data_IF_106707828130
#
_entry.id   IF_106707828130
#
_cell.length_a   1.000
_cell.length_b   1.000
_cell.length_c   1.000
_cell.angle_alpha   90.00
_cell.angle_beta   90.00
_cell.angle_gamma   90.00
#
_symmetry.space_group_name_H-M   'P 1'
#
loop_
_entity.id
_entity.type
_entity.pdbx_description
1 polymer ?
#
# COMPACT_ATOMS: atom_id res chain seq x y z
N UNK A 1 2.36 -58.19 -16.11
CA UNK A 1 2.43 -57.46 -14.82
C UNK A 1 3.34 -56.11 -15.12
N UNK A 2 2.45 -54.95 -15.60
CA UNK A 2 1.66 -54.44 -14.58
C UNK A 2 2.13 -53.31 -14.37
N UNK A 3 1.90 -52.03 -15.10
CA UNK A 3 1.75 -50.58 -14.70
C UNK A 3 2.68 -49.63 -14.21
N UNK A 4 4.20 -49.16 -14.83
CA UNK A 4 4.41 -47.96 -14.91
C UNK A 4 3.26 -47.16 -16.06
N UNK A 5 2.68 -46.19 -15.57
CA UNK A 5 1.36 -45.28 -16.48
C UNK A 5 2.05 -44.00 -15.31
N UNK A 6 2.14 -43.25 -16.20
CA UNK A 6 1.43 -41.79 -17.12
C UNK A 6 1.45 -40.45 -16.38
N UNK A 7 2.55 -39.41 -16.73
CA UNK A 7 2.72 -38.44 -16.27
C UNK A 7 3.18 -37.32 -18.01
N UNK A 8 3.03 -37.71 -18.76
CA UNK A 8 3.55 -36.83 -20.01
C UNK A 8 2.20 -36.55 -20.99
N UNK A 9 2.03 -35.38 -21.55
CA UNK A 9 0.75 -35.10 -22.65
C UNK A 9 -0.14 -34.39 -21.00
N UNK A 10 -0.08 -32.77 -21.53
CA UNK A 10 -0.56 -32.11 -22.55
C UNK A 10 -0.05 -30.80 -22.71
N UNK A 11 1.40 -30.69 -23.40
CA UNK A 11 1.80 -29.75 -24.24
C UNK A 11 1.84 -30.18 -25.94
N UNK A 12 1.54 -28.83 -26.67
CA UNK A 12 1.28 -28.70 -27.99
C UNK A 12 -0.25 -29.21 -28.54
N UNK A 13 -0.89 -28.53 -28.25
CA UNK A 13 -2.05 -28.31 -29.56
C UNK A 13 -2.40 -26.38 -29.95
N UNK A 14 -1.04 -25.43 -30.15
CA UNK A 14 -1.26 -24.53 -31.06
C UNK A 14 -0.71 -24.13 -32.20
N UNK A 15 -1.90 -23.63 -33.06
CA UNK A 15 -1.48 -23.53 -34.80
C UNK A 15 -0.50 -22.63 -34.94
N UNK A 16 1.07 -22.91 -35.01
CA UNK A 16 1.75 -22.15 -35.50
C UNK A 16 1.34 -21.60 -36.43
N UNK A 17 1.20 -20.15 -36.96
CA UNK A 17 0.79 -19.29 -37.85
C UNK A 17 0.24 -17.76 -37.72
N UNK A 18 1.10 -16.86 -36.72
CA UNK A 18 0.00 -15.81 -36.36
C UNK A 18 1.23 -14.24 -36.65
N UNK A 19 1.56 -13.60 -37.45
CA UNK A 19 1.63 -12.99 -38.03
C UNK A 19 1.96 -11.79 -36.73
N UNK A 20 2.66 -11.15 -36.78
CA UNK A 20 2.81 -10.01 -35.52
C UNK A 20 2.50 -9.26 -36.24
N UNK A 21 1.47 -8.26 -35.48
CA UNK A 21 0.91 -6.82 -35.38
C UNK A 21 -0.70 -7.20 -34.76
N UNK A 22 -0.23 -6.48 -33.71
CA UNK A 22 -1.61 -5.88 -32.93
C UNK A 22 -1.35 -5.87 -31.42
N UNK A 23 -1.09 -4.69 -30.80
CA UNK A 23 -1.47 -4.81 -29.60
C UNK A 23 -2.91 -5.24 -29.09
N UNK A 24 -2.38 -6.13 -28.07
CA UNK A 24 -3.56 -7.09 -27.44
C UNK A 24 -4.48 -6.36 -26.87
N UNK A 25 -5.66 -5.87 -27.43
CA UNK A 25 -6.99 -5.40 -27.01
C UNK A 25 -7.11 -6.08 -25.30
N UNK A 26 -7.22 -5.14 -24.44
CA UNK A 26 -7.82 -5.57 -23.16
C UNK A 26 -8.95 -6.33 -23.20
N UNK A 27 -9.07 -7.58 -22.37
CA UNK A 27 -10.32 -8.30 -23.05
C UNK A 27 -11.25 -8.25 -22.47
N UNK A 28 -11.28 -7.66 -21.56
CA UNK A 28 -13.32 -6.80 -21.19
C UNK A 28 -13.40 -5.77 -22.31
N UNK A 29 -12.97 -5.45 -22.73
CA UNK A 29 -13.25 -4.10 -24.32
C UNK A 29 -14.10 -5.64 -25.12
N UNK A 30 -13.72 -6.83 -25.27
CA UNK A 30 -14.40 -7.85 -26.33
C UNK A 30 -15.97 -8.00 -25.89
N UNK A 31 -16.98 -7.37 -24.69
CA UNK A 31 -18.10 -7.50 -24.32
C UNK A 31 -18.72 -6.28 -24.17
N UNK A 32 -19.20 -5.40 -25.37
CA UNK A 32 -20.33 -4.38 -25.10
C UNK A 32 -19.97 -3.48 -24.57
N UNK A 33 -19.14 -2.73 -24.28
CA UNK A 33 -19.02 -1.16 -24.79
C UNK A 33 -19.34 -0.23 -25.98
N UNK A 34 -20.14 0.42 -25.85
CA UNK A 34 -20.21 1.16 -26.31
C UNK A 34 -19.35 2.03 -27.11
N UNK A 35 -19.29 2.42 -29.00
CA UNK A 35 -18.04 2.97 -29.40
C UNK A 35 -18.57 4.76 -28.33
N UNK A 36 -17.24 5.17 -27.43
CA UNK A 36 -17.74 6.28 -26.72
C UNK A 36 -16.93 7.33 -27.51
N UNK A 37 -18.05 8.15 -27.82
CA UNK A 37 -18.10 9.47 -28.82
C UNK A 37 -16.46 10.39 -28.03
N UNK A 38 -15.53 10.39 -29.22
CA UNK A 38 -14.22 11.60 -27.96
C UNK A 38 -14.55 12.87 -27.94
N UNK A 39 -15.50 13.20 -28.34
CA UNK A 39 -15.88 14.35 -28.30
C UNK A 39 -16.48 15.04 -27.00
N UNK A 40 -17.18 14.06 -26.39
CA UNK A 40 -17.76 14.45 -25.05
C UNK A 40 -16.92 14.02 -23.54
N UNK A 41 -15.52 13.69 -23.91
CA UNK A 41 -14.97 12.61 -22.52
C UNK A 41 -14.17 13.66 -21.74
N UNK A 42 -15.11 13.88 -20.67
CA UNK A 42 -14.38 14.37 -19.20
C UNK A 42 -13.84 13.03 -18.29
N UNK A 43 -13.17 12.16 -18.97
CA UNK A 43 -13.02 10.94 -18.44
C UNK A 43 -11.48 11.07 -17.92
N UNK A 44 -11.16 10.87 -16.49
CA UNK A 44 -9.89 10.89 -15.23
C UNK A 44 -8.74 10.03 -15.48
N UNK A 45 -9.71 8.91 -15.70
CA UNK A 45 -8.82 7.39 -15.18
C UNK A 45 -9.56 6.26 -15.51
N UNK A 46 -8.82 5.16 -15.11
CA UNK A 46 -9.38 3.77 -14.87
C UNK A 46 -9.04 3.31 -13.61
N UNK A 47 -10.00 2.99 -12.69
CA UNK A 47 -9.19 2.14 -11.20
C UNK A 47 -10.75 2.07 -11.23
N UNK A 48 -10.58 1.51 -9.61
CA UNK A 48 -11.84 1.10 -8.70
C UNK A 48 -12.76 1.69 -8.68
N UNK A 49 -14.03 1.78 -8.36
CA UNK A 49 -15.15 2.13 -7.94
C UNK A 49 -15.96 0.58 -7.57
N UNK A 50 -16.84 1.54 -6.37
CA UNK A 50 -17.61 0.22 -5.76
C UNK A 50 -17.03 -1.35 -6.09
N UNK A 51 -15.84 -1.36 -5.99
CA UNK A 51 -14.86 -2.70 -5.74
C UNK A 51 -14.81 -3.53 -6.96
N UNK A 52 -14.97 -2.74 -8.39
CA UNK A 52 -15.14 -3.22 -10.12
C UNK A 52 -14.36 -1.68 -10.34
N UNK A 53 -13.27 -2.61 -11.65
CA UNK A 53 -12.73 -1.59 -12.17
C UNK A 53 -13.17 -0.88 -13.41
N UNK A 54 -13.56 0.61 -13.72
CA UNK A 54 -14.38 1.45 -14.28
C UNK A 54 -13.78 2.36 -15.08
N UNK A 55 -13.84 2.90 -16.27
CA UNK A 55 -13.48 4.28 -16.46
C UNK A 55 -14.24 5.47 -15.68
N UNK A 56 -13.57 6.05 -15.26
CA UNK A 56 -14.08 7.65 -14.02
C UNK A 56 -13.88 8.28 -14.70
N UNK A 57 -15.25 9.15 -14.58
CA UNK A 57 -15.78 10.75 -14.98
C UNK A 57 -15.63 11.67 -14.35
N UNK A 58 -15.38 12.61 -14.32
CA UNK A 58 -15.40 14.18 -13.52
C UNK A 58 -17.05 14.34 -13.28
N UNK A 59 -17.98 13.65 -14.13
CA UNK A 59 -19.12 13.46 -13.69
C UNK A 59 -19.76 12.65 -13.18
N UNK A 60 -21.13 12.14 -12.68
CA UNK A 60 -21.92 10.58 -12.46
C UNK A 60 -21.62 9.43 -13.14
N UNK A 61 -20.93 9.72 -14.11
CA UNK A 61 -20.94 8.55 -15.45
C UNK A 61 -20.01 7.54 -14.97
N UNK A 62 -19.79 6.54 -14.27
CA UNK A 62 -18.53 5.81 -14.15
C UNK A 62 -19.47 4.52 -15.18
N UNK A 63 -18.40 4.05 -16.40
CA UNK A 63 -18.63 2.91 -17.10
C UNK A 63 -17.73 1.60 -16.27
N UNK A 64 -18.05 0.83 -15.76
CA UNK A 64 -17.94 -0.42 -15.26
C UNK A 64 -17.65 -1.54 -16.07
N UNK A 65 -16.69 -2.18 -16.03
CA UNK A 65 -16.28 -3.45 -16.51
C UNK A 65 -17.72 -4.61 -16.29
N UNK A 66 -17.52 -5.51 -17.46
CA UNK A 66 -18.67 -6.70 -17.60
C UNK A 66 -18.09 -7.68 -16.60
N UNK A 67 -18.44 -8.07 -15.02
CA UNK A 67 -18.36 -8.96 -14.47
C UNK A 67 -17.92 -10.23 -15.34
N UNK A 68 -17.24 -10.80 -15.21
CA UNK A 68 -16.61 -12.55 -15.55
C UNK A 68 -16.32 -13.12 -14.43
N UNK A 69 -16.49 -14.22 -14.45
CA UNK A 69 -16.60 -15.10 -13.45
C UNK A 69 -15.30 -15.34 -12.91
N UNK A 70 -14.76 -15.35 -11.70
CA UNK A 70 -13.22 -15.03 -11.04
C UNK A 70 -13.16 -16.38 -10.74
N UNK A 71 -11.91 -17.32 -11.20
CA UNK A 71 -11.30 -18.11 -11.42
C UNK A 71 -10.35 -18.20 -10.04
N UNK A 72 -10.08 -16.93 -9.64
CA UNK A 72 -8.77 -16.53 -8.03
C UNK A 72 -9.52 -14.76 -8.06
N UNK A 73 -9.91 -14.86 -6.82
CA UNK A 73 -10.01 -13.17 -6.51
C UNK A 73 -8.71 -12.91 -5.69
N UNK A 74 -7.93 -13.92 -5.12
CA UNK A 74 -6.23 -13.15 -4.66
C UNK A 74 -5.00 -13.80 -5.38
N UNK A 75 -4.05 -13.45 -5.44
CA UNK A 75 -2.95 -13.41 -6.01
C UNK A 75 -2.03 -12.78 -5.00
N UNK A 76 -0.76 -14.37 -4.30
CA UNK A 76 0.04 -13.86 -3.77
C UNK A 76 1.29 -14.34 -5.17
N UNK A 77 2.72 -13.34 -4.56
CA UNK A 77 3.45 -13.28 -5.50
C UNK A 77 4.74 -13.09 -4.44
N UNK A 78 5.62 -14.65 -4.55
CA UNK A 78 6.51 -14.38 -3.80
C UNK A 78 7.88 -14.88 -4.41
N UNK A 79 9.06 -14.67 -4.05
CA UNK A 79 10.08 -16.06 -3.71
C UNK A 79 9.98 -16.94 -3.97
N UNK A 80 9.84 -18.20 -5.13
CA UNK A 80 9.87 -19.24 -5.20
C UNK A 80 10.39 -20.41 -3.76
N UNK A 81 11.17 -19.79 -3.25
CA UNK A 81 11.72 -20.50 -1.96
C UNK A 81 10.63 -20.63 -1.08
N UNK A 82 9.30 -19.28 -1.11
CA UNK A 82 8.54 -19.52 0.35
C UNK A 82 7.46 -19.60 0.01
N UNK A 83 7.29 -19.87 -1.11
CA UNK A 83 5.85 -20.58 -1.30
C UNK A 83 5.22 -21.80 0.12
N UNK A 84 6.00 -22.49 0.05
CA UNK A 84 5.58 -23.58 1.47
C UNK A 84 4.70 -22.82 2.49
N UNK A 85 5.94 -21.93 3.11
CA UNK A 85 5.50 -20.98 4.30
C UNK A 85 4.21 -20.26 3.91
N UNK A 86 3.78 -20.22 3.03
CA UNK A 86 2.47 -19.59 2.29
C UNK A 86 1.54 -20.45 2.12
N UNK A 87 1.48 -21.78 1.67
CA UNK A 87 0.60 -22.64 1.76
C UNK A 87 -0.82 -22.47 2.82
N UNK A 88 -0.60 -22.26 4.20
CA UNK A 88 -1.50 -22.63 5.03
C UNK A 88 -2.39 -20.74 5.50
N UNK A 89 -1.66 -19.58 4.97
CA UNK A 89 -2.46 -18.51 4.52
C UNK A 89 -3.25 -18.83 3.37
N UNK A 90 -2.99 -19.19 2.16
CA UNK A 90 -3.96 -19.59 1.11
C UNK A 90 -5.01 -20.90 1.32
N UNK A 91 -4.66 -21.61 2.32
CA UNK A 91 -5.95 -22.67 2.62
C UNK A 91 -6.71 -21.87 3.71
N UNK A 92 -6.49 -20.82 4.75
CA UNK A 92 -7.09 -19.81 5.49
C UNK A 92 -7.94 -19.20 4.74
N UNK A 93 -7.52 -18.60 3.86
CA UNK A 93 -8.06 -17.68 2.80
C UNK A 93 -9.60 -18.67 2.28
N UNK A 94 -8.87 -19.04 1.11
CA UNK A 94 -9.97 -20.51 0.57
C UNK A 94 -10.91 -21.03 2.10
N UNK A 95 -10.97 -20.88 2.97
CA UNK A 95 -11.64 -21.22 3.79
C UNK A 95 -12.66 -20.33 4.10
N UNK A 96 -12.04 -19.35 4.18
CA UNK A 96 -13.28 -17.83 4.24
C UNK A 96 -13.59 -17.46 2.90
N UNK A 97 -13.54 -18.04 1.85
CA UNK A 97 -14.53 -18.10 0.71
C UNK A 97 -13.22 -17.15 -0.59
N UNK A 98 -12.08 -16.56 0.07
CA UNK A 98 -11.03 -15.84 -0.84
C UNK A 98 -10.37 -16.60 -2.06
N UNK A 99 -10.84 -16.65 -3.19
CA UNK A 99 -10.45 -18.03 -3.96
C UNK A 99 -8.61 -17.15 -4.40
N UNK A 100 -7.89 -18.32 -3.38
CA UNK A 100 -6.44 -17.77 -3.39
C UNK A 100 -5.59 -18.71 -4.48
N UNK A 101 -4.66 -17.92 -4.84
CA UNK A 101 -3.42 -18.56 -6.07
C UNK A 101 -2.10 -18.05 -5.21
N UNK A 102 -1.15 -18.72 -4.95
CA UNK A 102 0.10 -18.17 -4.96
C UNK A 102 0.94 -18.51 -5.77
N UNK A 103 1.97 -17.88 -6.70
CA UNK A 103 3.03 -17.85 -7.71
C UNK A 103 4.30 -17.44 -7.21
N UNK A 104 5.34 -18.66 -7.56
CA UNK A 104 6.77 -18.28 -7.31
C UNK A 104 7.51 -16.90 -8.51
N UNK A 105 8.34 -16.32 -8.47
CA UNK A 105 8.53 -15.08 -8.91
C UNK A 105 9.39 -16.05 -10.59
N UNK A 106 10.23 -17.16 -10.62
CA UNK A 106 10.50 -17.52 -11.45
C UNK A 106 9.28 -18.07 -12.64
N UNK A 107 7.98 -18.52 -12.19
CA UNK A 107 6.83 -18.84 -12.60
C UNK A 107 6.62 -17.11 -13.44
N UNK A 108 6.65 -15.74 -12.46
CA UNK A 108 5.90 -15.11 -13.53
C UNK A 108 7.02 -14.34 -14.15
N UNK A 109 8.25 -14.72 -13.87
CA UNK A 109 9.31 -13.91 -14.99
C UNK A 109 9.42 -14.97 -15.92
N UNK A 110 9.08 -16.18 -16.15
CA UNK A 110 9.03 -16.94 -17.32
C UNK A 110 7.39 -16.96 -18.36
N UNK A 111 6.51 -16.07 -17.23
CA UNK A 111 5.01 -16.23 -18.14
C UNK A 111 4.95 -15.19 -19.36
N UNK A 112 4.11 -15.42 -20.22
CA UNK A 112 4.22 -15.24 -22.09
C UNK A 112 3.70 -13.62 -21.48
N UNK A 113 2.99 -13.34 -20.21
CA UNK A 113 3.04 -11.56 -20.77
C UNK A 113 4.04 -11.00 -20.08
N UNK A 114 5.11 -11.46 -19.66
CA UNK A 114 6.64 -11.17 -18.74
C UNK A 114 7.34 -10.35 -20.22
N UNK A 115 7.18 -11.14 -20.94
CA UNK A 115 8.02 -10.26 -22.55
C UNK A 115 7.53 -9.24 -23.04
N UNK A 116 6.31 -8.27 -22.30
CA UNK A 116 6.53 -7.07 -22.86
C UNK A 116 6.92 -6.12 -22.12
N UNK A 117 7.49 -7.01 -20.42
CA UNK A 117 8.24 -6.33 -19.22
C UNK A 117 9.50 -5.46 -19.86
N UNK A 118 10.23 -4.36 -19.23
CA UNK A 118 11.64 -4.36 -19.73
C UNK A 118 12.28 -4.09 -18.67
N UNK A 119 11.81 -4.56 -17.34
CA UNK A 119 13.11 -4.58 -16.39
C UNK A 119 11.72 -6.42 -14.99
N UNK A 120 12.25 -6.29 -14.34
CA UNK A 120 11.87 -7.25 -13.41
C UNK A 120 10.54 -6.89 -12.86
N UNK A 121 10.45 -5.39 -12.57
CA UNK A 121 9.05 -4.59 -12.11
C UNK A 121 7.84 -4.61 -13.08
N UNK A 122 8.35 -4.41 -14.05
CA UNK A 122 7.58 -4.05 -15.04
C UNK A 122 7.04 -5.85 -15.42
N UNK A 123 7.64 -6.36 -15.51
CA UNK A 123 7.40 -8.18 -15.65
C UNK A 123 6.36 -8.49 -14.45
N UNK A 124 6.33 -7.99 -13.37
CA UNK A 124 5.54 -8.51 -12.78
C UNK A 124 4.27 -7.64 -12.91
N UNK A 125 4.00 -6.29 -12.99
CA UNK A 125 3.18 -5.41 -13.47
C UNK A 125 2.56 -5.99 -14.69
N UNK A 126 2.86 -6.89 -15.81
CA UNK A 126 2.38 -7.03 -17.03
C UNK A 126 1.71 -8.15 -16.70
N UNK A 127 2.16 -9.47 -15.73
CA UNK A 127 1.57 -10.52 -14.87
C UNK A 127 0.53 -10.18 -14.47
N UNK A 128 0.61 -9.22 -13.16
CA UNK A 128 -0.86 -8.67 -12.65
C UNK A 128 -1.99 -8.21 -13.67
N UNK A 129 -1.27 -7.64 -14.62
CA UNK A 129 -2.44 -7.03 -15.37
C UNK A 129 -2.87 -8.49 -16.34
N UNK A 130 -1.94 -9.08 -16.85
CA UNK A 130 -2.93 -10.92 -17.43
C UNK A 130 -3.75 -11.78 -16.32
N UNK A 131 -3.27 -11.48 -14.98
CA UNK A 131 -3.74 -12.52 -13.39
C UNK A 131 -5.60 -11.59 -13.66
N UNK A 132 -5.26 -10.40 -13.61
CA UNK A 132 -7.00 -9.22 -14.07
C UNK A 132 -7.62 -10.34 -14.47
N UNK A 133 -6.90 -10.14 -16.01
CA UNK A 133 -7.67 -10.48 -17.48
C UNK A 133 -8.45 -11.41 -17.66
N UNK A 134 -7.28 -12.50 -16.72
CA UNK A 134 -7.36 -14.29 -17.48
C UNK A 134 -7.82 -14.69 -15.77
N UNK A 135 -7.86 -14.31 -15.06
CA UNK A 135 -8.23 -14.52 -13.58
C UNK A 135 -9.24 -14.26 -13.01
N UNK A 136 -9.58 -12.72 -13.20
CA UNK A 136 -10.28 -11.79 -12.19
C UNK A 136 -9.85 -11.90 -10.98
N UNK A 137 -8.35 -11.45 -11.25
CA UNK A 137 -7.55 -10.97 -9.55
C UNK A 137 -7.91 -9.74 -9.15
N UNK A 138 -8.28 -9.20 -7.84
CA UNK A 138 -8.86 -8.25 -7.40
C UNK A 138 -7.70 -7.39 -6.14
N UNK A 139 -7.47 -8.58 -5.65
CA UNK A 139 -6.06 -7.85 -4.60
C UNK A 139 -4.62 -8.96 -5.32
N UNK A 140 -3.80 -8.65 -4.81
CA UNK A 140 -2.39 -9.05 -5.00
C UNK A 140 -1.45 -8.62 -3.69
N UNK A 141 -1.02 -9.54 -3.25
CA UNK A 141 0.09 -9.39 -2.14
C UNK A 141 1.64 -10.26 -2.63
N UNK A 142 2.63 -8.75 -2.34
CA UNK A 142 3.61 -8.88 -2.68
C UNK A 142 4.02 -9.30 -1.42
N UNK A 143 5.12 -10.59 -1.21
CA UNK A 143 6.04 -11.22 -0.37
C UNK A 143 7.40 -11.24 -0.48
N UNK A 144 7.95 -10.14 -0.04
CA UNK A 144 9.60 -9.94 0.25
C UNK A 144 9.52 -8.30 0.93
N UNK A 145 10.97 -8.26 0.77
CA UNK A 145 11.38 -6.89 1.29
C UNK A 145 11.97 -6.65 -0.31
N UNK A 146 12.16 -5.06 -0.46
CA UNK A 146 13.18 -4.31 -1.72
C UNK A 146 13.84 -5.42 -2.44
N UNK A 147 14.46 -6.27 -1.32
CA UNK A 147 15.82 -7.13 -2.40
C UNK A 147 15.58 -8.49 -2.95
N UNK A 148 14.77 -9.26 -2.22
CA UNK A 148 13.72 -10.16 -2.56
C UNK A 148 12.44 -10.03 -3.84
N UNK A 149 11.88 -8.97 -3.48
CA UNK A 149 10.42 -8.62 -4.13
C UNK A 149 10.65 -6.75 -4.81
N UNK A 150 10.86 -7.17 -6.45
CA UNK A 150 10.91 -5.26 -6.74
C UNK A 150 10.24 -4.60 -6.32
N UNK A 151 10.70 -2.95 -5.96
CA UNK A 151 9.51 -1.90 -6.27
C UNK A 151 9.96 -0.71 -6.78
N UNK A 152 9.02 -0.48 -7.96
CA UNK A 152 9.24 0.94 -8.16
C UNK A 152 9.68 2.02 -7.80
N UNK A 153 10.23 3.21 -8.31
CA UNK A 153 10.17 4.31 -7.96
C UNK A 153 9.79 5.67 -8.98
N UNK A 154 8.52 5.92 -8.36
CA UNK A 154 7.99 7.21 -9.00
C UNK A 154 9.32 8.15 -8.71
N UNK A 155 9.59 9.58 -9.59
CA UNK A 155 10.38 10.43 -9.77
C UNK A 155 9.93 11.93 -9.57
N UNK A 156 10.16 12.45 -8.55
CA UNK A 156 9.86 14.09 -8.75
C UNK A 156 11.25 14.62 -8.99
N UNK A 157 11.26 15.65 -10.02
CA UNK A 157 12.26 16.21 -10.85
C UNK A 157 11.82 17.94 -10.58
N UNK A 158 13.10 18.52 -9.92
CA UNK A 158 13.15 19.89 -9.67
C UNK A 158 14.44 20.49 -10.41
N UNK A 159 14.34 21.34 -10.71
CA UNK A 159 15.70 22.59 -10.94
C UNK A 159 15.85 23.67 -9.87
N UNK A 160 17.52 22.97 -9.72
CA UNK A 160 18.45 23.17 -8.27
C UNK A 160 20.01 24.00 -9.33
N UNK A 161 19.52 25.32 -9.51
CA UNK A 161 20.64 26.11 -10.00
C UNK A 161 20.40 25.69 -11.80
N UNK A 162 21.61 25.13 -11.94
CA UNK A 162 21.58 24.48 -13.26
C UNK A 162 21.60 23.15 -13.30
N UNK A 163 21.80 22.36 -12.43
CA UNK A 163 21.06 20.91 -12.21
C UNK A 163 19.90 20.53 -11.76
N UNK A 164 19.42 19.29 -12.35
CA UNK A 164 18.13 18.60 -12.27
C UNK A 164 18.26 17.48 -11.31
N UNK A 165 17.53 17.91 -10.20
CA UNK A 165 17.11 17.05 -9.02
C UNK A 165 16.48 16.01 -8.94
N UNK A 166 16.98 14.39 -9.18
CA UNK A 166 15.37 13.68 -8.94
C UNK A 166 15.48 13.15 -7.51
N UNK A 167 14.24 12.93 -7.03
CA UNK A 167 13.79 12.44 -5.92
C UNK A 167 12.95 11.04 -5.93
N UNK A 168 13.64 9.76 -6.01
CA UNK A 168 12.73 8.81 -6.00
C UNK A 168 12.34 7.86 -4.86
N UNK A 169 10.67 7.95 -5.14
CA UNK A 169 9.81 7.46 -4.72
C UNK A 169 9.58 5.87 -3.93
N UNK A 170 10.11 5.24 -3.27
CA UNK A 170 9.56 4.04 -3.47
C UNK A 170 8.22 3.50 -3.44
N UNK A 171 7.38 2.99 -4.44
CA UNK A 171 5.85 2.93 -4.38
C UNK A 171 5.41 1.46 -4.95
N UNK A 172 4.65 0.99 -4.25
CA UNK A 172 3.56 -0.10 -4.69
C UNK A 172 2.47 0.37 -5.35
N UNK A 173 1.66 1.56 -5.69
CA UNK A 173 0.95 2.05 -6.06
C UNK A 173 1.16 1.54 -7.56
N UNK A 174 2.42 1.79 -8.00
CA UNK A 174 2.53 0.95 -9.48
C UNK A 174 2.32 -0.14 -9.71
N UNK A 175 1.93 -1.24 -9.04
CA UNK A 175 1.83 -2.22 -9.11
C UNK A 175 0.00 -2.75 -8.67
N UNK A 176 -0.14 -1.48 -8.38
CA UNK A 176 -1.92 -0.77 -8.24
C UNK A 176 -2.89 -0.38 -9.50
N UNK A 177 -1.65 0.67 -9.88
CA UNK A 177 -2.46 1.38 -11.47
C UNK A 177 -1.48 0.75 -12.31
N UNK A 178 -2.82 -0.22 -12.91
CA UNK A 178 -2.60 -1.27 -14.38
C UNK A 178 -2.72 -0.63 -15.56
N UNK A 179 -4.16 0.14 -15.11
CA UNK A 179 -4.66 0.50 -16.72
C UNK A 179 -4.83 2.14 -16.07
N UNK A 180 -4.85 3.07 -17.85
CA UNK A 180 -5.10 4.39 -18.30
C UNK A 180 -6.61 4.96 -18.79
N UNK A 181 -6.82 5.80 -19.23
CA UNK A 181 -7.69 6.07 -20.24
C UNK A 181 -6.65 7.28 -21.21
N UNK A 182 -6.33 6.67 -22.68
CA UNK A 182 -5.89 7.59 -23.36
C UNK A 182 -6.85 7.86 -24.90
N UNK A 183 -6.58 8.63 -25.44
CA UNK A 183 -7.00 8.64 -26.68
C UNK A 183 -8.58 8.42 -27.18
N UNK A 184 -9.28 8.11 -25.89
CA UNK A 184 -10.72 7.13 -26.47
C UNK A 184 -10.51 6.02 -26.50
N UNK A 185 -9.44 5.44 -25.38
CA UNK A 185 -8.90 4.10 -25.71
C UNK A 185 -8.39 3.54 -24.08
N UNK A 186 -8.60 2.47 -23.16
CA UNK A 186 -8.01 2.07 -22.33
C UNK A 186 -6.60 1.39 -22.64
N UNK A 187 -5.60 1.75 -22.21
CA UNK A 187 -4.01 1.47 -22.34
C UNK A 187 -3.27 0.90 -21.15
N UNK A 188 -2.47 -0.06 -20.80
CA UNK A 188 -1.53 -0.17 -19.87
C UNK A 188 -1.03 1.06 -19.20
N UNK A 189 -0.88 1.34 -17.90
CA UNK A 189 0.00 2.50 -17.23
C UNK A 189 1.15 1.76 -17.30
N UNK A 190 2.05 1.89 -17.98
CA UNK A 190 3.60 2.02 -18.03
C UNK A 190 4.36 2.42 -16.95
N UNK A 191 3.49 3.57 -16.75
CA UNK A 191 4.57 4.62 -16.02
C UNK A 191 5.49 5.26 -16.40
N UNK A 192 6.22 5.11 -17.63
CA UNK A 192 7.22 5.80 -18.45
C UNK A 192 6.47 5.33 -19.84
N UNK A 193 5.64 6.60 -20.12
CA UNK A 193 5.19 7.14 -21.36
C UNK A 193 5.98 7.10 -22.41
N UNK A 194 7.28 8.05 -22.35
CA UNK A 194 7.64 8.71 -23.20
C UNK A 194 9.13 7.94 -23.18
N UNK A 195 9.26 6.47 -22.53
CA UNK A 195 10.39 5.67 -23.04
C UNK A 195 11.62 6.14 -22.66
N UNK A 196 11.68 6.77 -21.53
CA UNK A 196 13.54 7.27 -20.98
C UNK A 196 14.03 6.32 -19.69
N UNK A 197 13.26 5.72 -19.41
CA UNK A 197 13.14 4.81 -18.09
C UNK A 197 13.09 5.48 -16.69
N UNK A 198 12.48 6.49 -16.64
CA UNK A 198 11.73 7.47 -15.54
C UNK A 198 10.65 7.08 -14.83
N UNK A 199 10.43 6.60 -14.26
CA UNK A 199 9.03 6.28 -14.18
C UNK A 199 8.07 7.22 -13.41
N UNK A 200 6.82 7.63 -13.78
CA UNK A 200 6.30 8.49 -12.96
C UNK A 200 6.81 9.92 -12.70
N UNK A 201 7.45 10.54 -13.82
CA UNK A 201 7.91 11.08 -13.79
C UNK A 201 7.30 12.61 -13.24
N UNK A 202 7.14 13.87 -12.65
CA UNK A 202 6.83 14.67 -12.66
C UNK A 202 7.72 15.95 -12.45
N UNK A 203 7.88 16.96 -13.70
CA UNK A 203 8.32 18.14 -13.63
C UNK A 203 7.99 19.54 -12.64
N UNK A 204 8.64 19.89 -11.42
CA UNK A 204 7.98 21.13 -11.02
C UNK A 204 7.97 22.14 -11.77
N UNK A 205 9.25 22.32 -12.40
CA UNK A 205 9.49 23.67 -13.31
C UNK A 205 8.61 23.82 -14.56
N UNK A 206 8.01 23.13 -15.18
CA UNK A 206 7.18 23.07 -16.41
C UNK A 206 7.98 22.83 -17.60
N UNK A 207 9.03 22.92 -17.93
CA UNK A 207 9.82 22.86 -18.88
C UNK A 207 9.86 21.60 -19.67
N UNK A 208 9.23 20.70 -19.04
CA UNK A 208 9.54 18.99 -19.53
C UNK A 208 8.26 18.43 -19.43
N UNK A 209 7.77 17.99 -20.39
CA UNK A 209 6.30 17.26 -19.80
C UNK A 209 6.86 15.94 -19.03
N UNK A 210 6.08 15.38 -18.01
CA UNK A 210 6.45 14.00 -17.29
C UNK A 210 5.70 13.05 -17.72
N UNK A 211 5.86 12.14 -17.28
CA UNK A 211 4.61 10.74 -17.57
C UNK A 211 3.28 11.09 -17.36
N UNK A 212 2.66 10.52 -18.38
CA UNK A 212 0.83 10.53 -18.47
C UNK A 212 0.44 9.31 -17.68
N UNK A 213 0.58 9.70 -16.08
CA UNK A 213 -0.43 8.55 -15.37
C UNK A 213 -1.68 9.13 -14.97
N UNK A 214 -2.45 7.86 -14.22
CA UNK A 214 -3.77 8.73 -13.89
C UNK A 214 -4.15 7.94 -12.13
N UNK A 215 -3.19 7.28 -11.65
CA UNK A 215 -2.90 7.23 -10.25
C UNK A 215 -3.96 6.74 -9.44
N UNK A 216 -5.12 5.74 -10.04
CA UNK A 216 -6.16 5.15 -9.65
C UNK A 216 -5.57 3.51 -9.61
N UNK A 217 -5.61 3.17 -8.30
CA UNK A 217 -5.47 1.75 -8.64
C UNK A 217 -6.66 0.82 -8.96
N UNK A 218 -6.00 0.03 -9.65
CA UNK A 218 -6.94 -1.35 -10.58
C UNK A 218 -7.44 -2.35 -9.67
N UNK A 219 -6.39 -2.62 -8.71
CA UNK A 219 -6.35 -3.87 -7.98
C UNK A 219 -5.94 -3.40 -5.97
N UNK A 220 -6.18 -4.34 -5.62
CA UNK A 220 -6.01 -3.76 -4.24
C UNK A 220 -4.48 -4.19 -4.05
N UNK A 221 -3.68 -3.60 -3.34
CA UNK A 221 -2.42 -4.19 -2.95
C UNK A 221 -1.76 -3.83 -1.57
N UNK A 222 -0.96 -5.06 -1.28
CA UNK A 222 -0.66 -5.18 0.15
C UNK A 222 0.84 -5.59 -0.04
N UNK A 223 2.04 -5.67 0.38
CA UNK A 223 3.06 -6.30 0.82
C UNK A 223 3.23 -6.64 2.32
N UNK A 224 3.84 -7.85 2.50
CA UNK A 224 4.63 -8.36 3.57
C UNK A 224 5.88 -8.30 3.48
N UNK A 225 6.74 -7.28 4.01
CA UNK A 225 8.33 -7.03 3.53
C UNK A 225 9.28 -7.76 4.09
N UNK A 226 9.21 -9.29 4.04
CA UNK A 226 9.72 -9.86 4.96
C UNK A 226 10.96 -10.00 4.23
N UNK A 227 12.17 -10.22 5.23
CA UNK A 227 13.68 -10.68 4.18
C UNK A 227 14.00 -12.18 4.45
N UNK A 228 13.43 -13.08 5.48
CA UNK A 228 13.25 -14.40 5.28
C UNK A 228 11.81 -15.53 5.48
N UNK A 229 11.92 -16.97 5.11
CA UNK A 229 11.32 -17.67 5.60
C UNK A 229 10.73 -18.02 6.85
N UNK A 230 11.65 -17.42 8.03
CA UNK A 230 11.21 -17.65 8.95
C UNK A 230 10.13 -16.37 9.59
N UNK A 231 10.19 -15.16 8.94
CA UNK A 231 9.29 -14.02 9.55
C UNK A 231 8.32 -13.79 8.49
N UNK A 232 8.06 -14.90 7.40
CA UNK A 232 7.10 -15.13 6.37
C UNK A 232 6.50 -15.97 7.46
N UNK A 233 6.52 -17.01 7.92
CA UNK A 233 5.81 -18.00 8.84
C UNK A 233 5.50 -17.23 10.17
N UNK A 234 6.22 -16.43 10.49
CA UNK A 234 5.53 -15.55 11.98
C UNK A 234 4.58 -14.61 11.22
N UNK A 235 4.92 -13.88 10.55
CA UNK A 235 3.67 -13.36 9.77
C UNK A 235 1.92 -13.81 9.52
N UNK A 236 2.37 -15.01 8.83
CA UNK A 236 1.16 -16.08 8.35
C UNK A 236 0.47 -16.29 9.12
N UNK A 237 1.13 -16.48 10.64
CA UNK A 237 0.70 -16.93 11.52
C UNK A 237 0.00 -16.08 12.42
N UNK A 238 -0.01 -14.62 12.31
CA UNK A 238 -0.50 -13.76 12.61
C UNK A 238 -1.68 -13.29 12.30
N UNK A 239 -1.31 -13.74 10.79
CA UNK A 239 -2.76 -13.38 9.91
C UNK A 239 -3.82 -14.15 10.08
N UNK A 240 -3.88 -15.24 10.11
CA UNK A 240 -4.72 -16.69 10.41
C UNK A 240 -4.82 -16.44 12.21
N UNK A 241 -4.21 -16.10 13.09
CA UNK A 241 -4.95 -15.98 14.19
C UNK A 241 -5.99 -14.90 14.17
N UNK A 242 -5.09 -13.85 13.76
CA UNK A 242 -6.10 -12.52 13.33
C UNK A 242 -7.31 -12.76 13.18
N UNK A 243 -7.86 -12.86 12.08
CA UNK A 243 -8.96 -13.19 11.05
C UNK A 243 -9.86 -14.39 12.07
N UNK A 244 -9.01 -15.48 12.77
CA UNK A 244 -9.53 -16.41 13.21
C UNK A 244 -10.28 -16.08 14.71
N UNK A 245 -9.60 -15.37 15.68
CA UNK A 245 -9.83 -15.21 16.94
C UNK A 245 -10.38 -13.72 17.42
N UNK A 246 -10.01 -12.52 16.22
CA UNK A 246 -10.29 -11.42 16.81
C UNK A 246 -11.87 -10.91 17.11
N UNK A 247 -12.42 -11.58 16.30
CA UNK A 247 -14.15 -11.09 16.52
C UNK A 247 -14.65 -11.30 17.59
N UNK A 248 -15.28 -10.47 18.02
CA UNK A 248 -15.81 -10.07 19.67
C UNK A 248 -14.81 -9.94 20.71
N UNK A 249 -13.78 -9.41 20.52
CA UNK A 249 -12.26 -9.51 21.49
C UNK A 249 -12.52 -7.73 21.95
N UNK A 250 -12.88 -7.66 23.19
CA UNK A 250 -12.93 -6.12 23.55
C UNK A 250 -11.61 -5.54 23.58
N UNK A 251 -10.36 -5.68 23.24
CA UNK A 251 -9.43 -4.96 22.95
C UNK A 251 -9.20 -4.32 21.50
N UNK A 252 -10.45 -4.87 20.62
CA UNK A 252 -9.88 -4.47 19.41
C UNK A 252 -11.08 -3.44 18.91
N UNK A 253 -11.82 -3.18 20.04
CA UNK A 253 -12.72 -1.79 20.32
C UNK A 253 -12.39 -0.46 20.90
N UNK A 254 -11.05 -0.67 20.97
CA UNK A 254 -10.16 0.08 21.51
C UNK A 254 -9.35 1.28 20.38
N UNK A 255 -9.60 2.43 20.25
CA UNK A 255 -8.28 2.98 19.55
C UNK A 255 -7.49 4.16 19.99
N UNK A 256 -5.92 4.28 19.44
CA UNK A 256 -4.92 5.05 20.20
C UNK A 256 -4.69 5.85 19.46
N UNK A 257 -4.99 6.99 19.57
CA UNK A 257 -5.04 8.20 19.60
C UNK A 257 -3.55 8.95 20.00
N UNK A 258 -2.02 9.26 18.73
CA UNK A 258 -1.19 10.20 19.28
C UNK A 258 -0.95 10.92 18.59
N UNK A 259 -0.51 12.48 19.54
CA UNK A 259 -0.42 13.52 18.46
C UNK A 259 0.13 14.95 19.45
N UNK A 260 0.36 15.88 18.48
CA UNK A 260 1.08 17.30 19.14
C UNK A 260 0.71 18.22 18.52
N UNK A 261 1.92 18.50 18.64
CA UNK A 261 1.80 20.34 17.93
C UNK A 261 2.60 20.05 17.11
N UNK A 262 2.49 19.92 16.13
CA UNK A 262 3.73 19.04 14.76
C UNK A 262 4.10 20.03 14.71
N UNK A 263 3.75 21.28 13.66
CA UNK A 263 4.73 22.52 13.29
C UNK A 263 4.15 24.18 14.45
N UNK A 264 4.61 23.89 15.09
CA UNK A 264 4.47 24.92 16.76
C UNK A 264 4.50 26.50 15.52
N UNK A 265 3.55 27.02 15.87
CA UNK A 265 3.00 28.50 14.85
C UNK A 265 2.13 28.21 13.80
N UNK A 266 1.46 27.34 13.50
CA UNK A 266 0.67 27.23 12.37
C UNK A 266 -0.66 27.48 13.27
N UNK A 267 -0.83 27.44 14.65
CA UNK A 267 -2.30 28.47 15.56
C UNK A 267 -3.17 27.05 15.49
N UNK A 268 -2.80 25.41 15.00
CA UNK A 268 -3.27 24.86 15.53
C UNK A 268 -2.25 23.76 16.19
N UNK A 269 -2.62 22.64 16.76
CA UNK A 269 -1.84 21.07 17.39
C UNK A 269 -2.35 20.46 16.06
N UNK A 270 -1.88 20.34 14.74
CA UNK A 270 -2.25 19.46 14.01
C UNK A 270 -2.68 18.00 14.29
N UNK A 271 -1.72 17.42 14.98
CA UNK A 271 -1.66 16.10 15.25
C UNK A 271 -3.03 15.97 16.27
N UNK A 272 -3.23 16.70 17.09
CA UNK A 272 -4.03 16.61 18.10
C UNK A 272 -5.59 16.96 17.58
N UNK A 273 -5.98 17.98 16.37
CA UNK A 273 -7.15 18.01 15.47
C UNK A 273 -7.39 16.83 15.31
N UNK A 274 -6.91 16.30 14.59
CA UNK A 274 -6.58 15.34 13.38
C UNK A 274 -7.19 13.73 14.35
N UNK A 275 -6.32 13.82 15.85
CA UNK A 275 -6.91 12.75 16.66
C UNK A 275 -8.34 12.90 17.10
N UNK A 276 -9.00 13.84 17.23
CA UNK A 276 -10.66 14.32 17.60
C UNK A 276 -10.83 14.01 16.30
N UNK A 277 -10.71 14.12 15.36
CA UNK A 277 -11.83 13.80 14.08
C UNK A 277 -11.57 12.63 13.93
N UNK A 278 -10.34 11.86 13.69
CA UNK A 278 -10.38 10.12 14.14
C UNK A 278 -11.32 9.50 14.99
N UNK A 279 -11.34 10.46 16.51
CA UNK A 279 -11.95 9.91 17.47
C UNK A 279 -13.78 10.15 16.94
N UNK A 280 -14.18 11.23 16.36
CA UNK A 280 -15.50 11.38 15.83
C UNK A 280 -15.87 10.90 14.60
N UNK A 281 -15.40 10.26 14.11
CA UNK A 281 -15.37 9.43 12.62
C UNK A 281 -15.60 7.58 13.47
N UNK A 282 -14.66 7.35 14.14
CA UNK A 282 -14.43 6.22 14.75
C UNK A 282 -15.57 6.22 16.02
N UNK A 283 -16.91 6.57 16.20
CA UNK A 283 -17.21 6.94 17.53
C UNK A 283 -17.79 5.41 18.13
N UNK A 284 -17.24 4.31 17.78
CA UNK A 284 -18.15 3.20 17.87
C UNK A 284 -16.84 2.46 18.64
N UNK A 285 -15.66 3.17 18.62
CA UNK A 285 -14.50 2.97 19.23
C UNK A 285 -13.86 3.71 20.67
N UNK A 286 -13.78 3.22 21.76
CA UNK A 286 -13.46 3.61 23.17
C UNK A 286 -11.49 4.26 22.79
N UNK A 287 -12.04 5.92 22.33
CA UNK A 287 -10.76 6.63 21.97
C UNK A 287 -9.75 6.90 23.51
N UNK A 288 -8.17 6.20 23.46
CA UNK A 288 -7.11 6.18 24.42
C UNK A 288 -6.54 7.37 23.66
N UNK A 289 -6.16 8.83 24.36
CA UNK A 289 -5.65 9.72 23.80
C UNK A 289 -4.47 9.83 24.79
N UNK A 290 -3.28 9.63 23.91
CA UNK A 290 -1.77 9.92 24.62
C UNK A 290 -1.46 11.14 23.54
N UNK A 291 -1.58 12.75 24.26
CA UNK A 291 -1.56 13.78 23.75
C UNK A 291 -0.86 14.82 24.32
N UNK A 292 0.05 15.49 23.53
CA UNK A 292 0.99 16.91 24.41
C UNK A 292 0.16 17.46 25.33
N UNK A 293 -1.32 18.06 25.08
CA UNK A 293 -2.15 18.72 26.04
C UNK A 293 -2.57 18.25 27.30
N UNK A 294 -2.76 16.70 27.15
CA UNK A 294 -3.23 15.75 28.32
C UNK A 294 -1.83 15.68 29.40
N UNK A 295 -0.63 16.22 28.92
CA UNK A 295 0.56 15.57 29.54
C UNK A 295 1.07 14.13 29.76
N UNK A 296 0.56 13.57 28.91
CA UNK A 296 0.78 12.28 29.02
C UNK A 296 1.59 11.50 27.63
N UNK A 297 1.99 12.59 26.97
CA UNK A 297 2.39 11.70 25.56
C UNK A 297 4.19 11.59 25.72
N UNK A 298 4.50 10.41 26.22
CA UNK A 298 5.39 9.79 26.19
C UNK A 298 5.78 7.93 25.83
N UNK A 299 6.89 7.53 25.59
CA UNK A 299 6.97 6.25 25.39
C UNK A 299 6.17 5.13 25.89
N UNK A 300 6.46 5.34 27.65
CA UNK A 300 5.75 4.43 28.66
C UNK A 300 4.28 4.35 28.54
N UNK A 301 4.02 5.73 27.97
CA UNK A 301 2.13 5.51 27.74
C UNK A 301 1.59 4.79 26.26
N UNK A 302 2.87 5.31 25.46
CA UNK A 302 2.75 4.29 24.07
C UNK A 302 2.22 3.03 24.48
N UNK A 303 3.67 1.99 24.98
CA UNK A 303 4.06 0.97 25.06
C UNK A 303 2.75 0.58 25.88
N UNK A 304 1.92 1.06 27.27
CA UNK A 304 0.68 0.53 27.69
C UNK A 304 -0.28 0.65 26.94
N UNK A 305 -0.82 1.46 26.31
CA UNK A 305 -1.39 1.64 25.60
C UNK A 305 -1.79 0.10 24.69
N UNK A 306 -0.57 0.12 23.57
CA UNK A 306 -0.34 -1.01 23.07
C UNK A 306 -0.43 -2.54 23.82
N UNK A 307 0.09 -2.53 24.42
CA UNK A 307 0.21 -3.73 25.51
C UNK A 307 -1.24 -4.30 26.33
N UNK A 308 -1.85 -3.31 26.21
CA UNK A 308 -3.12 -3.74 26.30
C UNK A 308 -4.53 -3.84 25.48
N UNK A 309 -3.69 -3.71 24.01
CA UNK A 309 -4.17 -3.82 22.76
C UNK A 309 -5.06 -2.66 22.17
N UNK A 310 -5.56 -2.65 20.84
CA UNK A 310 -6.05 -1.68 20.18
C UNK A 310 -6.15 -2.00 19.19
N UNK A 311 -7.40 -1.98 18.39
CA UNK A 311 -8.07 -2.51 16.91
C UNK A 311 -6.93 -1.45 15.94
N UNK A 312 -7.46 0.01 16.57
CA UNK A 312 -6.32 1.18 15.31
C UNK A 312 -5.47 1.75 16.78
N UNK A 313 -4.19 1.93 15.79
CA UNK A 313 -3.46 3.02 16.21
C UNK A 313 -3.29 4.08 15.17
N UNK A 314 -3.56 5.46 15.72
CA UNK A 314 -3.43 6.36 14.76
C UNK A 314 -2.17 7.60 15.53
N UNK A 315 -1.38 7.63 14.22
CA UNK A 315 -0.14 8.58 15.01
C UNK A 315 -0.11 9.63 13.98
N UNK A 316 0.05 11.64 14.29
CA UNK A 316 -0.29 12.34 13.75
C UNK A 316 1.34 12.92 14.05
N UNK A 317 2.18 13.19 13.11
CA UNK A 317 3.37 13.91 13.75
C UNK A 317 4.49 13.80 12.59
N UNK A 318 5.62 14.42 13.13
CA UNK A 318 7.03 13.82 12.41
C UNK A 318 7.20 12.48 12.40
N UNK A 319 8.02 11.71 11.47
CA UNK A 319 8.42 10.84 11.34
C UNK A 319 10.09 10.24 10.69
N UNK A 320 10.21 9.19 11.00
CA UNK A 320 11.91 8.72 11.14
C UNK A 320 11.42 7.28 10.16
N UNK A 321 13.05 7.29 9.69
CA UNK A 321 12.84 5.65 9.23
C UNK A 321 12.71 4.62 10.09
N UNK A 322 13.31 4.68 11.58
CA UNK A 322 13.37 4.54 12.98
C UNK A 322 12.56 4.66 13.74
N UNK A 323 11.86 5.49 14.09
CA UNK A 323 10.28 6.01 14.99
C UNK A 323 9.87 7.30 14.71
N UNK A 324 9.31 7.90 15.46
CA UNK A 324 8.46 9.00 15.79
C UNK A 324 8.94 9.93 16.39
N UNK A 325 8.65 11.41 16.23
CA UNK A 325 8.28 12.32 17.60
C UNK A 325 7.61 13.67 17.12
N UNK A 326 7.22 14.24 17.68
CA UNK A 326 6.26 15.17 17.18
C UNK A 326 6.90 16.79 18.68
N UNK A 327 6.44 17.61 19.05
CA UNK A 327 6.37 18.81 18.96
C UNK A 327 5.18 19.24 20.01
N UNK A 328 5.32 20.30 21.12
CA UNK A 328 4.49 21.05 21.79
C UNK A 328 4.07 22.02 21.49
N UNK A 329 4.51 23.11 22.28
CA UNK A 329 4.51 24.85 21.93
C UNK A 329 5.73 25.41 22.08
N UNK A 330 6.66 24.65 21.43
CA UNK A 330 8.04 24.85 21.02
C UNK A 330 8.59 23.36 20.44
N UNK A 331 9.88 24.16 19.73
CA UNK A 331 10.45 22.85 18.92
C UNK A 331 11.65 21.86 19.31
N UNK A 332 11.10 21.93 20.68
CA UNK A 332 12.17 20.42 21.58
C UNK A 332 10.96 19.26 20.89
N UNK A 333 11.25 18.36 20.35
CA UNK A 333 11.31 17.22 20.47
C UNK A 333 10.52 16.46 21.14
N UNK A 334 9.23 16.55 21.59
CA UNK A 334 8.72 15.26 22.57
C UNK A 334 8.14 14.08 21.63
N UNK A 335 7.69 13.01 22.54
CA UNK A 335 6.39 11.94 22.32
C UNK A 335 7.36 11.09 21.35
N UNK A 336 8.71 11.40 21.92
CA UNK A 336 10.24 9.79 20.88
C UNK A 336 9.64 8.59 21.12
N UNK A 337 9.10 7.81 19.99
CA UNK A 337 9.34 6.33 19.98
C UNK A 337 10.05 5.98 19.05
N UNK A 338 10.92 5.13 19.57
CA UNK A 338 11.79 4.20 18.34
C UNK A 338 11.31 2.66 18.01
N UNK A 339 12.19 2.31 17.14
CA UNK A 339 12.24 0.84 17.08
C UNK A 339 12.52 0.30 18.40
N UNK A 340 13.63 0.39 19.05
CA UNK A 340 14.16 -0.22 20.44
C UNK A 340 12.94 -0.62 21.56
N UNK A 341 12.07 0.60 21.30
CA UNK A 341 10.53 0.41 22.08
C UNK A 341 10.02 -1.00 21.85
N UNK A 342 9.99 -1.30 20.37
CA UNK A 342 8.83 -2.19 19.91
C UNK A 342 10.01 -3.75 20.09
N UNK A 343 11.06 -4.05 20.51
CA UNK A 343 11.64 -4.64 20.65
C UNK A 343 11.22 -5.02 21.92
N UNK A 344 10.83 -4.75 23.10
CA UNK A 344 9.91 -4.74 24.28
C UNK A 344 8.49 -4.59 24.32
N UNK A 345 7.88 -4.51 23.19
CA UNK A 345 6.52 -4.94 22.85
C UNK A 345 5.92 -6.31 23.44
N UNK A 346 5.08 -6.62 24.00
CA UNK A 346 4.75 -7.71 24.42
C UNK A 346 3.18 -8.15 24.15
N UNK A 347 2.01 -7.25 23.36
CA UNK A 347 0.67 -7.42 23.35
C UNK A 347 0.21 -8.67 22.56
N UNK A 348 1.18 -9.64 22.16
CA UNK A 348 0.64 -10.79 21.69
C UNK A 348 0.16 -10.70 20.47
N UNK A 349 -1.26 -11.20 20.41
CA UNK A 349 -1.92 -11.39 19.17
C UNK A 349 -3.03 -10.20 19.13
N UNK A 350 -2.87 -9.44 20.09
CA UNK A 350 -3.65 -7.87 20.17
C UNK A 350 -2.90 -6.66 19.32
N UNK A 351 -3.36 -7.28 17.97
CA UNK A 351 -2.41 -6.57 16.82
C UNK A 351 -3.10 -5.62 16.00
N UNK A 352 -3.11 -4.30 16.61
CA UNK A 352 -3.73 -2.67 15.63
C UNK A 352 -3.10 -3.05 14.48
N UNK A 353 -4.29 -2.36 13.71
CA UNK A 353 -3.72 -1.86 12.35
C UNK A 353 -2.79 -0.42 12.96
N UNK A 354 -2.30 0.06 12.36
CA UNK A 354 -1.69 1.34 12.74
C UNK A 354 -1.23 2.41 11.21
N UNK A 355 -1.86 3.11 11.79
CA UNK A 355 -1.62 4.28 10.59
C UNK A 355 -0.73 5.45 10.94
N UNK A 356 -0.04 6.15 10.07
CA UNK A 356 1.76 6.88 10.49
C UNK A 356 0.77 7.89 9.52
N UNK A 357 0.64 8.92 10.15
CA UNK A 357 0.41 10.48 9.31
C UNK A 357 1.52 11.12 9.74
N UNK A 358 2.69 10.43 9.17
CA UNK A 358 3.88 11.00 9.39
C UNK A 358 5.08 10.65 8.45
N UNK A 359 6.19 11.42 8.32
CA UNK A 359 7.41 11.05 7.02
C UNK A 359 8.39 9.42 7.18
N UNK A 360 8.16 9.25 6.17
CA UNK A 360 9.37 7.93 6.71
C UNK A 360 9.37 6.56 7.27
N UNK A 361 8.17 6.40 7.72
CA UNK A 361 8.05 5.26 8.98
C UNK A 361 7.79 4.47 7.79
N UNK A 362 7.50 4.25 6.92
CA UNK A 362 7.58 2.82 5.78
C UNK A 362 8.85 3.05 4.90
N UNK A 363 10.11 3.63 4.98
CA UNK A 363 10.76 4.01 4.41
C UNK A 363 11.62 2.39 4.18
N UNK A 364 11.76 1.50 2.93
CA UNK A 364 11.95 0.21 2.39
C UNK A 364 13.36 -0.02 2.16
N UNK A 365 14.29 0.71 2.05
CA UNK A 365 15.12 0.94 1.79
C UNK A 365 15.92 2.07 2.59
N UNK A 366 15.78 1.63 3.89
CA UNK A 366 16.23 2.29 5.32
C UNK A 366 17.83 1.42 5.28
N UNK A 367 18.38 2.25 5.77
CA UNK A 367 20.03 1.93 5.91
C UNK A 367 21.23 2.72 6.63
N UNK A 368 21.97 2.10 6.68
CA UNK A 368 22.92 2.71 7.72
C UNK A 368 23.44 4.39 7.25
N UNK A 369 23.24 4.81 5.72
CA UNK A 369 23.54 6.41 5.79
C UNK A 369 22.38 7.02 6.12
N UNK A 370 21.00 7.20 6.28
CA UNK A 370 20.16 7.87 6.85
C UNK A 370 20.22 7.89 8.16
N UNK A 371 20.80 7.03 9.19
CA UNK A 371 21.28 6.53 10.65
C UNK A 371 22.64 7.68 11.17
N UNK A 372 23.60 8.01 9.99
CA UNK A 372 24.52 8.49 10.11
C UNK A 372 24.66 9.89 9.32
N UNK A 373 23.21 10.56 8.54
CA UNK A 373 22.61 11.66 8.39
C UNK A 373 22.08 12.15 9.65
N UNK A 374 21.70 11.35 10.41
CA UNK A 374 20.87 11.63 12.03
C UNK A 374 22.26 11.96 12.89
N UNK A 375 23.32 11.59 12.26
CA UNK A 375 23.97 12.01 13.24
C UNK A 375 24.81 10.55 13.98
N UNK A 376 23.99 9.52 13.76
CA UNK A 376 24.30 7.79 14.56
C UNK A 376 25.77 7.58 13.98
N UNK A 377 26.73 7.09 14.73
CA UNK A 377 28.33 7.06 14.15
C UNK A 377 28.51 5.53 13.87
N UNK A 378 27.44 5.24 12.76
CA UNK A 378 27.52 3.85 11.77
C UNK A 378 28.72 3.14 11.30
N UNK A 379 30.05 2.61 11.75
CA UNK A 379 30.91 2.70 11.21
C UNK A 379 30.96 1.51 9.53
N UNK A 380 29.90 0.82 9.33
CA UNK A 380 29.14 -0.18 8.43
C UNK A 380 28.43 0.18 7.32
N UNK A 381 28.08 -0.38 6.85
CA UNK A 381 27.09 -0.48 5.67
C UNK A 381 26.43 -1.24 6.01
N UNK A 382 24.94 -1.15 6.07
CA UNK A 382 23.74 -2.21 6.45
C UNK A 382 22.38 -1.78 6.37
N UNK A 383 21.47 -2.96 5.53
CA UNK A 383 20.09 -2.55 5.76
C UNK A 383 19.43 -2.78 6.78
N UNK A 384 18.35 -2.10 7.27
CA UNK A 384 17.14 -2.26 8.56
C UNK A 384 15.97 -2.37 8.02
N UNK A 385 14.76 -3.49 8.46
CA UNK A 385 13.93 -3.00 8.34
C UNK A 385 12.98 -1.68 8.73
N UNK A 386 12.23 -1.12 8.17
CA UNK A 386 12.06 0.25 8.29
C UNK A 386 11.11 0.30 9.74
N UNK A 387 10.80 1.27 10.43
CA UNK A 387 9.48 1.19 11.26
C UNK A 387 8.32 0.75 11.68
N UNK A 388 7.49 0.74 10.43
CA UNK A 388 6.49 0.31 10.11
C UNK A 388 6.62 -1.11 9.91
N UNK A 389 7.64 -1.58 8.96
CA UNK A 389 7.53 -3.32 8.96
C UNK A 389 8.19 -3.88 10.50
N UNK A 390 8.33 -3.44 11.01
CA UNK A 390 9.63 -3.69 12.51
C UNK A 390 8.40 -4.27 13.29
N UNK A 391 7.40 -3.21 13.35
CA UNK A 391 6.06 -3.63 13.99
C UNK A 391 5.19 -4.95 13.48
N UNK A 392 5.11 -5.42 12.34
CA UNK A 392 4.78 -6.42 11.82
C UNK A 392 5.75 -7.69 11.86
N UNK A 393 6.83 -7.38 11.58
CA UNK A 393 7.38 -8.44 11.70
C UNK A 393 8.25 -8.99 12.98
N UNK A 394 7.72 -7.80 14.15
CA UNK A 394 7.91 -8.39 15.46
C UNK A 394 7.08 -9.38 16.08
N UNK A 395 8.15 -10.71 16.85
CA UNK A 395 7.53 -12.03 17.03
C UNK A 395 6.15 -12.48 18.43
N UNK A 396 6.75 -11.66 19.00
CA UNK A 396 5.81 -11.15 20.25
C UNK A 396 4.49 -10.28 20.40
N UNK A 397 4.45 -9.99 19.16
CA UNK A 397 3.51 -8.70 18.98
C UNK A 397 3.55 -7.14 18.18
N UNK A 398 3.56 -6.44 18.43
CA UNK A 398 3.31 -5.48 16.97
C UNK A 398 2.28 -5.13 16.88
N UNK A 399 2.08 -4.98 15.28
CA UNK A 399 1.11 -4.69 14.49
C UNK A 399 0.75 -6.17 13.05
N UNK A 400 -0.53 -5.96 13.28
CA UNK A 400 -1.24 -7.27 11.98
C UNK A 400 -0.76 -6.06 10.78
N UNK A 401 -0.48 -4.71 10.31
CA UNK A 401 -1.03 -3.86 9.41
C UNK A 401 -0.47 -2.70 9.88
N UNK A 402 0.55 -2.06 9.03
CA UNK A 402 0.96 -0.99 8.54
C UNK A 402 0.62 0.18 7.75
N UNK A 403 -0.15 1.47 7.56
CA UNK A 403 0.26 2.21 6.58
C UNK A 403 1.15 3.51 6.95
N UNK A 404 1.85 3.90 6.09
CA UNK A 404 2.75 5.10 5.95
C UNK A 404 3.69 4.63 5.04
N UNK A 405 4.24 6.68 5.31
CA UNK A 405 5.11 6.86 4.23
C UNK A 405 6.58 6.72 3.82
N UNK A 406 7.23 6.20 2.39
CA UNK A 406 8.18 5.76 2.42
C UNK A 406 9.48 6.64 1.79
N UNK A 407 8.85 8.26 1.91
CA UNK A 407 9.50 9.20 1.91
C UNK A 407 8.71 10.49 2.62
N UNK A 408 8.98 11.73 2.60
CA UNK A 408 8.76 12.68 3.06
C UNK A 408 7.29 12.64 3.19
N UNK A 409 6.03 12.81 4.10
CA UNK A 409 4.94 13.76 4.09
C UNK A 409 4.50 14.56 4.46
N UNK A 410 4.16 15.36 3.48
CA UNK A 410 3.40 16.35 4.04
C UNK A 410 2.30 16.58 4.20
N UNK A 411 1.77 17.59 4.94
CA UNK A 411 0.05 17.80 5.66
C UNK A 411 -0.25 18.94 5.78
N UNK A 412 -1.45 19.47 5.57
CA UNK A 412 -2.55 20.60 5.30
C UNK A 412 -3.57 20.25 6.35
N UNK A 413 -3.42 21.34 7.60
CA UNK A 413 -4.33 20.30 8.52
C UNK A 413 -3.90 22.48 8.95
N UNK A 414 -5.56 22.71 9.43
CA UNK A 414 -5.92 24.28 9.90
C UNK A 414 -7.32 23.86 10.81
N UNK A 415 -7.47 24.66 11.48
CA UNK A 415 -8.57 25.00 12.68
C UNK A 415 -9.87 24.54 12.03
N UNK A 416 -10.37 23.87 10.38
CA UNK A 416 -10.97 23.44 9.94
C UNK A 416 -10.80 22.03 9.40
N UNK A 417 -9.53 21.39 9.93
CA UNK A 417 -9.65 20.41 9.59
C UNK A 417 -8.46 19.69 8.51
N UNK A 418 -8.48 18.92 7.79
CA UNK A 418 -7.43 18.24 6.82
C UNK A 418 -7.34 18.72 5.58
N UNK A 419 -6.55 19.31 4.57
CA UNK A 419 -7.70 19.88 3.25
C UNK A 419 -6.47 18.93 2.01
N UNK A 420 -5.35 18.71 2.70
CA UNK A 420 -4.53 17.88 1.87
C UNK A 420 -3.00 16.82 2.61
N UNK A 421 -2.60 15.97 2.35
CA UNK A 421 -1.47 15.38 2.52
C UNK A 421 -1.91 13.93 3.04
N UNK A 422 -0.87 13.76 3.97
CA UNK A 422 -1.04 12.74 5.00
C UNK A 422 -1.84 12.47 5.92
N UNK A 423 -2.56 13.66 6.82
CA UNK A 423 -3.70 13.47 7.19
C UNK A 423 -5.08 13.72 6.76
N UNK A 424 -4.98 14.24 5.75
CA UNK A 424 -6.29 13.69 4.74
C UNK A 424 -6.26 12.36 3.97
N UNK A 425 -5.82 11.61 3.25
CA UNK A 425 -5.28 10.64 3.55
C UNK A 425 -5.98 9.53 4.79
N UNK A 426 -5.57 9.94 5.86
CA UNK A 426 -5.48 9.06 7.43
C UNK A 426 -7.44 9.42 7.31
N UNK A 427 -7.69 11.05 7.11
CA UNK A 427 -8.87 10.90 7.26
C UNK A 427 -9.99 10.21 6.18
N UNK A 428 -9.70 10.20 4.89
CA UNK A 428 -10.47 9.53 3.85
C UNK A 428 -10.43 7.49 4.40
N UNK A 429 -9.48 7.12 5.07
CA UNK A 429 -8.94 6.06 5.51
C UNK A 429 -9.99 5.83 6.34
N UNK A 430 -10.08 6.27 7.57
CA UNK A 430 -11.17 6.24 9.03
C UNK A 430 -12.38 5.94 8.07
N UNK A 431 -12.52 7.07 7.13
CA UNK A 431 -13.99 7.26 6.76
C UNK A 431 -14.68 5.68 6.11
N UNK A 432 -13.81 5.66 5.09
CA UNK A 432 -13.79 4.56 4.28
C UNK A 432 -14.19 3.21 4.87
N UNK A 433 -13.18 2.95 6.23
CA UNK A 433 -13.66 1.81 7.23
C UNK A 433 -14.98 1.99 7.98
N UNK A 434 -15.76 2.82 7.42
CA UNK A 434 -17.15 2.75 7.70
C UNK A 434 -18.00 2.23 6.96
N UNK A 435 -17.18 1.58 5.51
CA UNK A 435 -18.11 1.14 4.76
C UNK A 435 -17.86 0.03 3.97
N UNK A 436 -16.28 -0.50 4.82
CA UNK A 436 -15.96 -1.96 4.17
C UNK A 436 -15.07 -2.43 5.54
N UNK A 437 -14.52 -3.57 5.79
CA UNK A 437 -13.77 -3.62 6.85
C UNK A 437 -12.51 -4.65 6.27
N UNK A 438 -12.55 -4.50 4.89
CA UNK A 438 -11.18 -5.15 4.03
C UNK A 438 -10.29 -4.62 3.78
N UNK A 439 -8.94 -4.77 4.68
CA UNK A 439 -7.78 -3.67 4.74
C UNK A 439 -7.47 -2.64 3.01
N UNK A 440 -6.96 -4.04 2.37
CA UNK A 440 -7.05 -3.42 0.83
C UNK A 440 -8.16 -2.43 0.73
N UNK A 441 -9.42 -2.67 0.55
CA UNK A 441 -10.23 -2.10 -0.11
C UNK A 441 -10.45 -0.73 0.73
N UNK A 442 -10.56 -0.44 2.06
CA UNK A 442 -10.11 0.70 3.12
C UNK A 442 -9.01 1.78 1.88
N UNK A 443 -7.75 1.16 2.34
CA UNK A 443 -6.67 1.72 1.65
C UNK A 443 -6.75 2.32 0.41
N UNK A 444 -7.18 1.16 -0.76
CA UNK A 444 -7.34 1.71 -2.20
C UNK A 444 -8.44 2.85 -2.43
N UNK A 445 -9.21 2.67 -1.68
CA UNK A 445 -10.85 3.72 -1.87
C UNK A 445 -10.24 4.78 -1.21
N UNK A 446 -9.94 4.65 -0.23
CA UNK A 446 -9.38 6.24 0.57
C UNK A 446 -8.24 7.00 -0.42
N UNK A 447 -7.27 6.23 -1.16
CA UNK A 447 -6.20 6.76 -2.59
C UNK A 447 -6.99 7.37 -3.71
N UNK A 448 -8.51 6.60 -3.81
CA UNK A 448 -9.04 7.09 -5.16
C UNK A 448 -9.65 8.42 -4.90
N UNK A 449 -10.24 8.55 -3.48
CA UNK A 449 -11.12 9.56 -3.03
C UNK A 449 -10.25 10.77 -2.85
N UNK A 450 -8.77 10.18 -2.08
CA UNK A 450 -7.91 11.30 -2.57
C UNK A 450 -7.60 11.79 -3.73
N UNK A 451 -6.86 11.35 -4.57
CA UNK A 451 -6.41 11.88 -6.06
C UNK A 451 -7.92 12.52 -6.79
N UNK A 452 -9.20 12.14 -6.42
CA UNK A 452 -10.48 12.73 -7.20
C UNK A 452 -10.64 14.52 -6.24
N UNK A 453 -10.08 14.37 -5.03
CA UNK A 453 -10.27 15.65 -4.11
C UNK A 453 -9.58 16.88 -4.33
N UNK A 454 -8.02 16.34 -4.03
CA UNK A 454 -6.99 16.94 -4.57
C UNK A 454 -5.63 17.24 -5.63
N UNK A 455 -5.45 18.62 -5.76
CA UNK A 455 -4.08 18.61 -6.77
C UNK A 455 -2.89 17.93 -6.07
N UNK A 456 -2.46 17.32 -4.61
CA UNK A 456 -1.35 16.64 -4.36
C UNK A 456 -1.70 15.03 -5.01
N UNK A 457 -0.68 14.82 -5.89
CA UNK A 457 -0.70 13.49 -6.37
C UNK A 457 0.43 12.44 -5.19
N UNK A 458 1.60 13.25 -5.02
CA UNK A 458 2.63 12.90 -4.23
C UNK A 458 2.52 11.96 -3.11
N UNK A 459 1.23 12.70 -2.19
CA UNK A 459 1.45 11.67 -1.29
C UNK A 459 0.74 10.18 -1.49
N UNK A 460 -0.56 10.12 -2.24
CA UNK A 460 -0.89 8.67 -2.94
C UNK A 460 0.35 7.55 -3.48
N UNK A 461 1.55 8.35 -3.89
CA UNK A 461 2.90 7.46 -4.64
C UNK A 461 3.79 7.40 -2.99
N UNK A 462 3.64 8.11 -1.87
CA UNK A 462 4.66 8.06 -0.76
C UNK A 462 3.67 7.02 0.08
N UNK A 463 2.57 6.78 0.05
CA UNK A 463 1.82 5.72 1.18
C UNK A 463 1.69 4.36 0.61
N UNK A 464 2.36 3.69 1.61
CA UNK A 464 2.48 2.25 1.30
C UNK A 464 1.17 1.10 2.20
N UNK A 465 1.12 0.15 1.90
CA UNK A 465 -0.29 -0.39 2.53
C UNK A 465 0.94 -1.68 3.25
N UNK A 466 1.68 -1.90 4.36
CA UNK A 466 2.50 -3.18 4.44
C UNK A 466 1.06 -3.85 5.93
N UNK A 467 1.12 -5.48 5.02
CA UNK A 467 0.26 -5.99 5.45
C UNK A 467 -0.20 -6.97 4.31
N UNK A 468 -1.28 -7.62 4.72
CA UNK A 468 -2.13 -8.35 3.52
C UNK A 468 -3.55 -7.45 2.98
N UNK A 469 -4.01 -7.56 2.42
CA UNK A 469 -4.91 -6.71 1.25
C UNK A 469 -6.34 -7.45 1.29
N UNK A 470 -6.39 -8.67 1.69
CA UNK A 470 -7.59 -9.25 1.84
C UNK A 470 -8.20 -9.16 3.36
N UNK A 471 -7.06 -9.04 4.42
CA UNK A 471 -7.36 -8.99 6.02
C UNK A 471 -8.90 -8.14 5.86
N UNK A 472 -9.48 -8.80 6.39
CA UNK A 472 -10.86 -8.02 7.32
C UNK A 472 -10.15 -7.95 8.78
N UNK A 473 -10.51 -6.64 8.86
CA UNK A 473 -10.37 -6.12 10.22
C UNK A 473 -11.24 -6.14 11.67
N UNK A 474 -10.92 -7.12 12.38
CA UNK A 474 -11.60 -7.04 13.42
C UNK A 474 -11.99 -8.75 13.44
N UNK A 475 -11.19 -9.50 11.95
CA UNK A 475 -11.27 -10.46 12.24
C UNK A 475 -12.60 -11.36 11.43
N UNK A 476 -12.99 -12.77 11.44
CA UNK A 476 -14.19 -13.12 10.47
C UNK A 476 -15.76 -13.46 11.00
#
# INVERSE_FOLDING_TARGET
MKYMAIFIAVIFLIPSNISMKKEEEIRWMKNGYPEIDIHECNCIGVGLVDGKRAIIYKEEKNYYEVETSSLYDFLIISPDAWLDELSALRQHKESNGIKTIAVGLNEVYAHPSAVQGRDDAEKIKYFIKNAIEEWGIKYVMLVGDIYHMPIRNALHIWRDGTKLREFPIPTDLYYADIYRYENGKIVFSSWDTNGNGKYGEEYKDGYTKGDIIDLYPDVYVGRIACENKAIVKHVVNKIINYESKTKGEDWFNRIVLVGGDTFPGWGVREGEVMNEIVAQIMNDFEPYKIQYSLGNLNALEIQKALQKGCGFLYYSGHGFPYGWATHGESEAWIGRYFTPYIFTLFNGYRLPVIFFDACLTAKLDFNSSDLREDGVPIPFNATFPCFAWYFIRHSYGGAIATIGATRVAFTGVDENGPHWGASYLAYKFFNEYRNTHILGEVFANAQIDYVSSVWDTWTIEEFILLGDPTLKIGGY
#
